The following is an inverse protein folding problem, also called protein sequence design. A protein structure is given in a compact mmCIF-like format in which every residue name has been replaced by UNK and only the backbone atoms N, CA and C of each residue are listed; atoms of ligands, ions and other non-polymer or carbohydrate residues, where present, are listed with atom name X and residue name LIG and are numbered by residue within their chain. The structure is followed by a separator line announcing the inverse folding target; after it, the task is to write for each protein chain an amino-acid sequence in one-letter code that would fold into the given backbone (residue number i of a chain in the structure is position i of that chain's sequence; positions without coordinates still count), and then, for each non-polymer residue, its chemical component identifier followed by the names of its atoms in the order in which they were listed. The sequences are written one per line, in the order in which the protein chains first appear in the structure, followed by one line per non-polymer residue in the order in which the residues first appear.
data_IF_191765918981
#
_entry.id   IF_191765918981
#
_cell.length_a   1.000
_cell.length_b   1.000
_cell.length_c   1.000
_cell.angle_alpha   90.00
_cell.angle_beta   90.00
_cell.angle_gamma   90.00
#
_symmetry.space_group_name_H-M   'P 1'
#
loop_
_entity.id
_entity.type
_entity.pdbx_description
1 polymer ?
#
# COMPACT_ATOMS: atom_id res chain seq x y z
N UNK A 1 -4.61 -8.58 38.94
CA UNK A 1 -4.35 -8.03 37.57
C UNK A 1 -2.48 -8.93 37.82
N UNK A 2 -2.30 -9.72 37.09
CA UNK A 2 -0.92 -10.61 37.27
C UNK A 2 -0.19 -10.01 36.52
N UNK A 3 1.42 -9.88 36.71
CA UNK A 3 1.91 -8.85 37.06
C UNK A 3 2.89 -9.97 35.15
N UNK A 4 2.35 -10.38 34.97
CA UNK A 4 2.86 -11.16 33.54
C UNK A 4 3.22 -10.79 32.47
N UNK A 5 1.95 -9.43 31.92
CA UNK A 5 1.85 -9.18 30.96
C UNK A 5 2.33 -7.90 30.76
N UNK A 6 2.54 -7.22 32.17
CA UNK A 6 2.71 -5.43 32.32
C UNK A 6 4.33 -5.44 31.85
N UNK A 7 5.39 -6.39 31.28
CA UNK A 7 6.28 -6.47 30.89
C UNK A 7 6.66 -6.63 29.24
N UNK A 8 5.58 -7.32 29.13
CA UNK A 8 5.35 -7.51 27.54
C UNK A 8 5.05 -6.69 26.30
N UNK A 9 5.83 -5.91 26.70
CA UNK A 9 6.17 -4.85 25.69
C UNK A 9 6.72 -3.89 26.07
N UNK A 10 7.48 -3.51 27.02
CA UNK A 10 8.93 -3.11 27.55
C UNK A 10 9.72 -3.80 26.08
N UNK A 11 10.10 -2.70 25.61
CA UNK A 11 11.11 -2.58 23.95
C UNK A 11 12.45 -3.50 24.62
N UNK A 12 12.26 -4.71 24.73
CA UNK A 12 13.96 -5.14 24.44
C UNK A 12 13.75 -5.10 22.55
N UNK A 13 14.00 -3.82 22.64
CA UNK A 13 14.71 -3.64 21.12
C UNK A 13 15.66 -4.53 20.43
N UNK A 14 15.02 -5.58 19.83
CA UNK A 14 16.29 -5.66 19.17
C UNK A 14 16.23 -5.08 17.97
N UNK A 15 17.16 -4.12 17.73
CA UNK A 15 17.02 -2.54 17.00
C UNK A 15 17.14 -2.45 15.78
N UNK A 16 17.15 -3.75 15.15
CA UNK A 16 16.43 -4.30 13.40
C UNK A 16 15.61 -4.09 13.63
N UNK A 17 14.62 -5.00 14.35
CA UNK A 17 12.93 -4.90 14.22
C UNK A 17 12.16 -3.70 13.70
N UNK A 18 12.17 -2.58 15.02
CA UNK A 18 11.42 -1.39 14.77
C UNK A 18 11.80 -0.73 13.68
N UNK A 19 13.36 -0.35 13.27
CA UNK A 19 13.63 0.17 12.14
C UNK A 19 13.00 -0.26 10.61
N UNK A 20 12.72 -1.59 10.45
CA UNK A 20 12.41 -1.60 9.43
C UNK A 20 10.80 -1.88 9.15
N UNK A 21 10.20 -2.45 10.29
CA UNK A 21 8.83 -1.60 10.59
C UNK A 21 8.57 -0.14 10.13
N UNK A 22 8.91 0.90 10.76
CA UNK A 22 9.02 2.15 10.55
C UNK A 22 9.16 2.24 8.62
N UNK A 23 10.60 1.81 8.10
CA UNK A 23 10.85 2.07 7.27
C UNK A 23 9.48 1.92 5.97
N UNK A 24 9.11 0.58 6.38
CA UNK A 24 8.05 -0.08 5.22
C UNK A 24 6.67 0.66 6.11
N UNK A 25 6.48 1.34 6.59
CA UNK A 25 5.07 2.15 7.21
C UNK A 25 5.45 3.47 6.32
N UNK A 26 6.62 4.35 6.64
CA UNK A 26 7.19 5.51 5.51
C UNK A 26 6.83 5.09 4.22
N UNK A 27 7.40 4.31 3.54
CA UNK A 27 7.42 3.53 2.09
C UNK A 27 5.76 3.61 1.74
N UNK A 28 5.10 2.77 2.76
CA UNK A 28 3.70 2.52 2.39
C UNK A 28 3.06 4.02 2.36
N UNK A 29 3.06 4.85 3.49
CA UNK A 29 2.80 6.29 3.64
C UNK A 29 3.26 7.11 2.02
N UNK A 30 3.85 6.52 1.77
CA UNK A 30 4.65 8.12 0.98
C UNK A 30 3.62 6.77 -0.54
N UNK A 31 4.11 5.93 -0.91
CA UNK A 31 3.08 5.61 -1.92
C UNK A 31 1.39 5.62 -2.12
N UNK A 32 0.99 6.00 -0.90
CA UNK A 32 -0.62 6.30 -1.11
C UNK A 32 -0.62 7.47 -0.82
N UNK A 33 0.04 8.63 -0.52
CA UNK A 33 -0.01 9.93 -0.69
C UNK A 33 0.42 9.92 -2.24
N UNK A 34 1.50 9.52 -2.94
CA UNK A 34 1.77 9.62 -4.53
C UNK A 34 0.73 8.85 -5.24
N UNK A 35 -0.38 8.15 -4.60
CA UNK A 35 -1.51 7.03 -5.27
C UNK A 35 -2.82 8.45 -5.50
N UNK A 36 -2.80 9.09 -4.41
CA UNK A 36 -3.72 10.02 -3.89
C UNK A 36 -3.46 11.33 -5.17
N UNK A 37 -1.96 11.46 -5.03
CA UNK A 37 -1.38 12.84 -6.12
C UNK A 37 -1.79 12.20 -7.53
N UNK A 38 -1.19 10.92 -7.87
CA UNK A 38 -1.83 10.58 -9.25
C UNK A 38 -3.13 10.55 -10.05
N UNK A 39 -3.99 9.99 -8.73
CA UNK A 39 -5.93 10.93 -9.09
C UNK A 39 -6.17 12.12 -8.96
N UNK A 40 -5.37 13.28 -8.43
CA UNK A 40 -5.56 14.47 -8.50
C UNK A 40 -5.11 15.19 -9.96
N UNK A 41 -4.02 14.47 -10.55
CA UNK A 41 -3.41 14.52 -11.48
C UNK A 41 -4.38 14.16 -12.76
N UNK A 42 -5.28 13.27 -12.57
CA UNK A 42 -6.31 12.51 -13.61
C UNK A 42 -7.59 13.50 -13.88
N UNK A 43 -7.50 14.77 -14.26
CA UNK A 43 -8.25 15.61 -14.58
C UNK A 43 -9.09 15.30 -15.21
N UNK A 44 -9.23 14.16 -16.41
CA UNK A 44 -10.56 13.53 -16.99
C UNK A 44 -11.28 13.24 -16.01
N UNK A 45 -11.07 11.84 -15.29
CA UNK A 45 -11.31 10.97 -14.48
C UNK A 45 -12.39 11.91 -13.33
N UNK A 46 -11.78 13.10 -12.77
CA UNK A 46 -12.16 14.00 -12.03
C UNK A 46 -13.31 14.86 -12.53
N UNK A 47 -13.29 15.17 -13.52
CA UNK A 47 -14.17 15.64 -14.46
C UNK A 47 -15.53 14.52 -14.56
N UNK A 48 -15.15 13.84 -14.67
CA UNK A 48 -16.19 13.04 -15.41
C UNK A 48 -16.84 12.74 -13.90
N UNK A 49 -15.90 12.00 -12.47
CA UNK A 49 -16.44 11.93 -11.43
C UNK A 49 -17.54 13.49 -10.94
N UNK A 50 -17.24 14.31 -11.25
CA UNK A 50 -17.91 15.43 -10.69
C UNK A 50 -19.09 15.55 -11.41
N UNK A 51 -19.25 15.43 -12.86
CA UNK A 51 -20.31 15.28 -13.87
C UNK A 51 -21.50 14.14 -13.43
N UNK A 52 -20.80 13.30 -13.06
CA UNK A 52 -21.71 12.14 -12.58
C UNK A 52 -22.28 12.23 -11.34
N UNK A 53 -21.54 12.99 -10.40
CA UNK A 53 -22.20 13.39 -9.43
C UNK A 53 -23.46 14.85 -9.37
N UNK A 54 -22.90 15.03 -10.18
CA UNK A 54 -24.13 16.52 -10.44
C UNK A 54 -25.42 15.87 -11.20
N UNK A 55 -25.37 15.03 -11.71
CA UNK A 55 -26.47 14.11 -12.50
C UNK A 55 -27.39 12.88 -12.30
N UNK A 56 -27.25 12.66 -10.80
CA UNK A 56 -27.95 11.50 -10.46
C UNK A 56 -28.56 11.34 -8.98
N UNK A 57 -29.28 11.15 -8.54
CA UNK A 57 -29.59 10.46 -7.21
C UNK A 57 -28.76 10.57 -5.37
N UNK A 58 -27.79 10.55 -6.47
CA UNK A 58 -26.39 9.73 -5.39
C UNK A 58 -26.33 11.15 -3.78
N UNK A 59 -27.66 11.97 -4.25
CA UNK A 59 -26.51 13.50 -3.36
C UNK A 59 -26.82 12.99 -1.82
N UNK A 60 -27.00 12.19 -1.41
CA UNK A 60 -26.51 11.83 0.09
C UNK A 60 -25.70 10.18 0.06
N UNK A 61 -24.59 9.60 -0.72
CA UNK A 61 -24.09 8.77 -0.77
C UNK A 61 -22.87 9.24 0.08
N UNK A 62 -22.17 7.74 1.34
CA UNK A 62 -20.75 8.80 2.03
C UNK A 62 -19.48 8.55 0.78
N UNK A 63 -19.63 8.11 -0.54
CA UNK A 63 -18.90 8.34 -1.75
C UNK A 63 -18.65 9.29 -2.05
N UNK A 64 -19.70 10.16 -2.00
CA UNK A 64 -20.17 11.91 -2.66
C UNK A 64 -19.62 12.71 -2.00
N UNK A 65 -20.10 12.77 0.01
CA UNK A 65 -19.49 13.37 1.00
C UNK A 65 -17.80 13.31 1.05
N UNK A 66 -17.18 11.62 0.33
CA UNK A 66 -16.37 11.44 0.70
C UNK A 66 -15.64 12.82 -0.31
N UNK A 67 -16.10 12.78 -1.67
CA UNK A 67 -15.51 13.33 -3.01
C UNK A 67 -15.78 14.92 -2.80
N UNK A 68 -17.10 15.14 -2.72
CA UNK A 68 -16.81 16.33 -2.25
C UNK A 68 -15.86 17.64 -1.05
N UNK A 69 -16.00 16.28 -0.02
CA UNK A 69 -14.40 16.85 0.95
C UNK A 69 -13.07 16.67 -0.03
N UNK A 70 -13.15 15.86 -0.25
CA UNK A 70 -11.62 15.52 -1.46
C UNK A 70 -11.76 16.88 -2.70
N UNK A 71 -12.57 17.12 -3.06
CA UNK A 71 -11.99 18.39 -4.12
C UNK A 71 -12.13 19.52 -3.44
N UNK A 72 -13.08 19.83 -1.78
CA UNK A 72 -12.39 21.14 -0.84
C UNK A 72 -10.76 20.59 -0.67
N UNK A 73 -10.52 19.63 -0.15
CA UNK A 73 -9.29 19.57 0.18
C UNK A 73 -8.17 20.07 -1.52
N UNK A 74 -8.46 19.67 -2.54
CA UNK A 74 -7.80 19.73 -3.57
C UNK A 74 -7.49 21.35 -4.05
N UNK A 75 -8.67 22.09 -3.63
CA UNK A 75 -9.04 23.65 -3.65
C UNK A 75 -8.09 24.60 -2.64
N UNK A 76 -7.47 23.36 -1.61
CA UNK A 76 -6.44 23.67 -0.28
C UNK A 76 -5.47 22.87 -0.47
N UNK A 77 -5.26 22.58 -1.41
CA UNK A 77 -3.82 22.09 -1.94
C UNK A 77 -3.24 22.71 -2.85
N UNK A 78 -4.47 23.03 -3.35
CA UNK A 78 -3.77 24.73 -4.85
C UNK A 78 -3.13 25.64 -3.61
N UNK A 79 -3.46 25.79 -2.51
CA UNK A 79 -2.93 27.00 -1.58
C UNK A 79 -1.31 26.27 -0.80
N UNK A 80 -1.07 24.81 -1.19
CA UNK A 80 0.37 24.15 -0.97
C UNK A 80 0.98 23.80 -2.32
N UNK A 81 1.08 25.66 -2.74
CA UNK A 81 1.95 25.57 -3.58
C UNK A 81 3.71 25.42 -3.22
N UNK A 82 3.90 24.93 -1.59
CA UNK A 82 5.27 25.01 -1.40
C UNK A 82 5.41 23.34 -1.89
N UNK A 83 4.42 22.61 -1.91
CA UNK A 83 4.24 21.32 -2.32
C UNK A 83 5.23 21.04 -3.53
N UNK A 84 4.53 21.85 -4.29
CA UNK A 84 5.25 22.25 -5.52
C UNK A 84 6.53 22.67 -5.76
N UNK A 85 7.24 23.35 -4.80
CA UNK A 85 8.27 23.54 -4.41
C UNK A 85 9.04 22.54 -3.84
N UNK A 86 8.51 21.59 -3.30
CA UNK A 86 8.99 20.23 -2.40
C UNK A 86 9.17 19.51 -3.30
N UNK A 87 7.99 19.06 -4.51
CA UNK A 87 8.34 18.28 -5.05
C UNK A 87 9.58 18.37 -6.53
N UNK A 88 9.40 20.06 -6.68
CA UNK A 88 10.51 20.75 -7.94
C UNK A 88 11.61 20.70 -6.81
N UNK A 89 11.78 20.50 -5.50
CA UNK A 89 13.16 20.30 -5.46
C UNK A 89 13.35 19.11 -5.07
N UNK A 90 12.87 17.84 -5.08
CA UNK A 90 13.37 16.34 -4.95
C UNK A 90 13.18 16.15 -6.31
N UNK A 91 12.69 17.06 -7.32
CA UNK A 91 13.01 16.72 -8.88
C UNK A 91 14.16 17.16 -9.06
N UNK A 92 14.16 18.12 -8.46
CA UNK A 92 15.76 19.01 -9.11
C UNK A 92 16.75 18.12 -8.06
N UNK A 93 16.47 17.17 -7.17
CA UNK A 93 17.72 16.53 -6.44
C UNK A 93 17.83 15.38 -7.06
N UNK A 94 16.90 14.87 -7.62
CA UNK A 94 16.51 13.39 -8.42
C UNK A 94 17.38 14.04 -9.92
N UNK A 95 17.15 15.05 -10.75
CA UNK A 95 17.92 15.81 -11.62
C UNK A 95 19.33 15.54 -11.52
N UNK A 96 19.55 16.50 -10.14
CA UNK A 96 21.28 16.50 -10.15
C UNK A 96 21.87 15.08 -9.58
N UNK A 97 20.94 14.51 -9.32
CA UNK A 97 21.39 12.43 -8.79
C UNK A 97 21.46 12.08 -9.89
N UNK A 98 21.04 12.67 -11.18
CA UNK A 98 20.08 11.95 -12.28
C UNK A 98 21.43 12.73 -13.82
N UNK A 99 22.13 14.05 -13.33
CA UNK A 99 23.14 14.58 -14.09
C UNK A 99 24.54 14.21 -13.82
N UNK A 100 24.54 13.57 -12.53
CA UNK A 100 25.64 12.61 -12.03
C UNK A 100 25.84 11.57 -13.31
N UNK A 101 27.25 11.12 -14.26
CA UNK A 101 27.34 10.88 -14.89
C UNK A 101 27.12 8.92 -14.52
N UNK A 102 25.50 8.92 -15.11
CA UNK A 102 25.17 7.42 -15.14
C UNK A 102 25.88 6.80 -16.10
N UNK A 103 25.51 5.47 -16.46
CA UNK A 103 26.35 4.79 -17.34
C UNK A 103 25.28 4.22 -18.39
N UNK A 104 24.22 4.62 -18.54
CA UNK A 104 22.64 4.10 -19.16
C UNK A 104 21.97 5.17 -19.76
N UNK A 105 22.25 5.29 -21.19
CA UNK A 105 21.34 6.33 -21.75
C UNK A 105 19.56 5.99 -22.23
N UNK A 106 19.29 4.64 -21.59
CA UNK A 106 18.05 4.39 -21.98
C UNK A 106 17.32 4.91 -20.94
N UNK A 107 16.92 5.62 -19.93
CA UNK A 107 15.83 6.31 -19.63
C UNK A 107 15.92 7.22 -19.65
N UNK A 108 16.82 8.14 -20.24
CA UNK A 108 17.06 9.95 -20.59
C UNK A 108 16.40 9.67 -22.20
N UNK A 109 16.27 8.53 -22.78
CA UNK A 109 15.76 8.26 -24.13
C UNK A 109 14.21 8.34 -23.82
N UNK A 110 13.53 7.50 -22.70
CA UNK A 110 12.47 7.15 -22.72
C UNK A 110 11.66 8.30 -22.05
N UNK A 111 12.33 9.48 -21.15
CA UNK A 111 11.60 10.90 -21.01
C UNK A 111 11.46 11.54 -22.05
N UNK A 112 12.47 11.70 -23.06
CA UNK A 112 12.58 12.53 -24.47
C UNK A 112 11.47 12.28 -25.29
N UNK A 113 11.56 10.63 -25.40
CA UNK A 113 10.00 10.27 -26.00
C UNK A 113 8.56 10.68 -25.26
N UNK A 114 8.48 10.61 -23.91
CA UNK A 114 7.46 10.98 -23.26
C UNK A 114 7.16 12.61 -23.66
N UNK A 115 8.33 13.61 -23.22
CA UNK A 115 7.81 14.59 -23.54
C UNK A 115 7.44 14.99 -24.81
N UNK A 116 7.90 14.21 -25.80
CA UNK A 116 7.69 14.55 -27.00
C UNK A 116 5.92 13.98 -27.54
N UNK A 117 6.06 12.67 -26.78
CA UNK A 117 4.54 12.08 -27.30
C UNK A 117 3.43 12.48 -26.52
N UNK A 118 3.80 13.47 -25.00
CA UNK A 118 2.48 13.71 -24.33
C UNK A 118 2.14 15.51 -24.31
N UNK A 119 2.99 16.01 -24.86
CA UNK A 119 3.12 17.44 -25.05
C UNK A 119 2.23 18.82 -24.12
N UNK A 120 2.12 18.01 -22.96
CA UNK A 120 1.65 18.57 -22.08
C UNK A 120 2.14 17.92 -20.51
N UNK A 121 2.89 19.22 -19.92
CA UNK A 121 3.39 19.37 -18.29
C UNK A 121 2.61 18.37 -17.48
N UNK A 122 1.17 18.35 -17.32
CA UNK A 122 0.06 17.32 -16.52
C UNK A 122 0.76 16.18 -17.02
N UNK A 123 0.65 15.42 -18.01
CA UNK A 123 0.85 14.21 -18.67
C UNK A 123 2.06 13.32 -18.65
N UNK A 124 3.22 14.78 -18.55
CA UNK A 124 4.68 14.04 -18.06
C UNK A 124 5.07 13.63 -16.77
N UNK A 125 3.96 14.67 -16.27
CA UNK A 125 3.75 14.75 -14.18
C UNK A 125 3.24 12.67 -13.85
N UNK A 126 2.68 12.83 -14.27
CA UNK A 126 1.47 11.63 -14.12
C UNK A 126 2.21 10.41 -14.60
N UNK A 127 2.75 10.42 -15.72
CA UNK A 127 3.68 9.09 -16.30
C UNK A 127 4.75 9.17 -15.31
N UNK A 128 5.72 10.47 -14.52
CA UNK A 128 6.63 10.37 -14.01
C UNK A 128 6.42 9.32 -12.49
N UNK A 129 4.95 10.48 -11.69
CA UNK A 129 4.41 9.56 -10.75
C UNK A 129 3.68 8.24 -10.64
N UNK A 130 2.94 7.71 -11.93
CA UNK A 130 2.62 6.74 -11.97
C UNK A 130 4.02 5.52 -12.21
N UNK A 131 5.53 5.87 -12.79
CA UNK A 131 6.48 4.77 -12.48
C UNK A 131 6.98 4.85 -11.16
N UNK A 132 6.89 5.94 -10.30
CA UNK A 132 7.25 5.89 -8.84
C UNK A 132 6.47 5.30 -8.38
N UNK A 133 5.84 5.40 -8.74
CA UNK A 133 4.14 4.30 -8.08
C UNK A 133 4.11 2.64 -8.38
N UNK A 134 4.78 2.35 -9.16
CA UNK A 134 5.22 1.24 -9.58
C UNK A 134 6.16 0.49 -9.14
N UNK A 135 7.44 1.20 -9.13
CA UNK A 135 8.10 1.03 -8.54
C UNK A 135 8.32 0.63 -6.81
N UNK A 136 7.84 1.31 -6.67
CA UNK A 136 7.60 1.47 -5.18
C UNK A 136 6.99 0.03 -5.05
N UNK A 137 5.78 0.00 -5.34
CA UNK A 137 4.69 -1.26 -5.47
C UNK A 137 5.41 -2.33 -5.15
N UNK A 138 6.69 -2.60 -6.35
CA UNK A 138 7.16 -4.03 -6.50
C UNK A 138 7.84 -3.97 -5.34
N UNK A 139 8.67 -3.02 -5.10
CA UNK A 139 9.26 -3.10 -4.09
C UNK A 139 8.81 -3.48 -2.61
N UNK A 140 8.07 -2.74 -2.04
CA UNK A 140 6.82 -3.19 -1.16
C UNK A 140 6.30 -4.92 -1.20
N UNK A 141 5.79 -5.03 -2.18
CA UNK A 141 5.44 -6.46 -2.76
C UNK A 141 6.82 -7.37 -2.36
N UNK A 142 7.62 -7.38 -2.69
CA UNK A 142 9.19 -8.04 -2.32
C UNK A 142 9.08 -8.14 -1.18
N UNK A 143 9.31 -6.50 -0.56
CA UNK A 143 9.62 -6.65 0.75
C UNK A 143 8.60 -7.35 2.10
N UNK A 144 7.50 -7.02 1.43
CA UNK A 144 5.93 -7.71 2.56
C UNK A 144 6.29 -9.09 2.48
N UNK A 145 6.60 -9.84 1.07
CA UNK A 145 6.58 -10.93 1.38
C UNK A 145 7.71 -11.81 1.81
N UNK A 146 9.12 -11.18 2.04
CA UNK A 146 10.04 -11.67 2.59
C UNK A 146 9.61 -11.42 3.93
N UNK A 147 9.09 -10.20 4.66
CA UNK A 147 8.60 -10.37 6.07
C UNK A 147 7.59 -11.42 6.55
N UNK A 148 6.06 -12.00 5.43
CA UNK A 148 5.24 -12.70 5.92
C UNK A 148 6.50 -14.04 6.00
N UNK A 149 7.63 -14.32 5.29
CA UNK A 149 8.44 -15.74 5.19
C UNK A 149 8.95 -15.65 6.35
N UNK A 150 9.82 -14.51 6.74
CA UNK A 150 10.45 -14.41 8.44
C UNK A 150 9.34 -14.82 9.06
N UNK A 151 8.34 -13.87 9.43
CA UNK A 151 7.35 -14.25 10.52
C UNK A 151 6.89 -15.48 10.49
N UNK A 152 6.63 -15.98 9.14
CA UNK A 152 5.98 -17.86 9.41
C UNK A 152 6.84 -18.05 10.19
N UNK A 153 8.38 -18.19 9.31
CA UNK A 153 9.49 -19.27 10.29
C UNK A 153 9.98 -18.71 11.44
N UNK A 154 9.82 -17.75 12.22
CA UNK A 154 9.63 -17.52 13.47
C UNK A 154 8.63 -17.37 14.11
N UNK A 155 7.28 -17.95 13.99
CA UNK A 155 5.90 -18.03 14.43
C UNK A 155 5.86 -18.51 15.79
N UNK A 156 6.79 -19.79 16.28
CA UNK A 156 7.05 -20.21 17.46
C UNK A 156 7.62 -19.23 18.57
N UNK A 157 8.89 -18.79 17.58
CA UNK A 157 9.64 -17.70 18.92
C UNK A 157 9.34 -16.09 18.73
N UNK A 158 8.39 -15.72 17.87
CA UNK A 158 7.99 -14.28 18.02
C UNK A 158 6.70 -14.56 19.40
N UNK A 159 6.86 -13.62 20.17
CA UNK A 159 5.53 -13.15 20.65
C UNK A 159 4.02 -12.94 20.29
N UNK A 160 3.09 -12.76 20.41
CA UNK A 160 2.23 -12.17 20.10
C UNK A 160 1.79 -10.79 19.70
N UNK A 161 2.66 -9.90 20.29
CA UNK A 161 2.82 -8.25 19.92
C UNK A 161 3.67 -8.50 18.82
N UNK A 162 4.55 -9.06 18.35
CA UNK A 162 5.72 -9.02 17.18
C UNK A 162 4.49 -9.53 16.05
N UNK A 163 4.22 -10.71 16.43
CA UNK A 163 3.31 -10.71 14.88
C UNK A 163 2.54 -10.39 14.83
N UNK A 164 1.38 -9.36 15.77
CA UNK A 164 0.52 -8.13 15.42
C UNK A 164 0.84 -7.15 14.66
N UNK A 165 2.60 -6.43 14.95
CA UNK A 165 3.40 -5.61 14.20
C UNK A 165 3.07 -6.39 12.96
N UNK A 166 3.95 -6.90 12.81
CA UNK A 166 4.33 -8.00 11.51
C UNK A 166 2.72 -7.80 10.55
N UNK A 167 1.62 -8.26 11.04
CA UNK A 167 0.39 -8.45 10.58
C UNK A 167 -0.41 -6.83 10.30
N UNK A 168 -0.13 -6.02 11.00
CA UNK A 168 -0.72 -4.76 10.67
C UNK A 168 0.69 -4.11 9.73
N UNK A 169 1.74 -4.41 9.69
CA UNK A 169 2.46 -3.67 8.59
C UNK A 169 2.76 -4.37 7.55
N UNK A 170 2.03 -5.42 7.35
CA UNK A 170 1.85 -6.21 5.89
C UNK A 170 0.21 -5.61 5.42
N UNK A 171 -0.67 -5.61 6.31
CA UNK A 171 -1.62 -4.85 5.92
C UNK A 171 -1.82 -3.42 5.54
N UNK A 172 -1.20 -2.44 5.87
CA UNK A 172 -0.78 -0.87 5.23
C UNK A 172 -0.31 -1.18 3.95
N UNK A 173 0.78 -2.28 3.81
CA UNK A 173 1.86 -2.51 2.59
C UNK A 173 0.64 -3.51 1.93
N UNK A 174 -0.50 -3.97 1.83
CA UNK A 174 -1.59 -4.40 1.25
C UNK A 174 -2.28 -3.38 0.39
N UNK A 175 -2.85 -2.52 1.57
CA UNK A 175 -3.78 -1.02 0.73
C UNK A 175 -2.42 -0.01 0.00
N UNK A 176 -1.61 0.18 0.63
CA UNK A 176 -0.03 0.49 -0.41
C UNK A 176 -0.21 0.14 -1.92
N UNK A 177 -0.13 -1.13 -1.62
CA UNK A 177 0.02 -2.33 -3.33
C UNK A 177 -1.08 -1.97 -3.87
N UNK A 178 -2.52 -2.11 -3.45
CA UNK A 178 -3.92 -1.87 -4.23
C UNK A 178 -3.83 -0.75 -4.53
N UNK A 179 -3.57 0.54 -4.13
CA UNK A 179 -3.78 1.78 -4.47
C UNK A 179 -2.67 2.41 -5.42
N UNK A 180 -1.67 1.57 -5.32
CA UNK A 180 -0.52 1.74 -6.59
C UNK A 180 -1.39 1.23 -8.03
N UNK A 181 -1.33 -0.38 -7.81
CA UNK A 181 -1.94 -0.62 -9.33
C UNK A 181 -3.03 -0.31 -10.16
N UNK A 182 -4.00 0.45 -9.00
CA UNK A 182 -5.11 1.03 -9.54
C UNK A 182 -4.54 2.31 -10.55
N UNK A 183 -3.71 3.09 -10.06
CA UNK A 183 -3.20 4.02 -10.44
C UNK A 183 -2.07 3.89 -12.10
N UNK A 184 -1.52 2.49 -11.77
CA UNK A 184 -0.39 2.50 -13.04
C UNK A 184 -0.94 1.50 -13.67
N UNK A 185 -2.29 1.27 -13.39
CA UNK A 185 -2.92 -0.03 -14.34
C UNK A 185 -2.92 0.29 -15.76
N UNK A 186 -2.30 -1.03 -16.02
CA UNK A 186 -2.17 -1.29 -17.83
C UNK A 186 -1.10 -0.44 -19.11
N UNK A 187 -0.24 0.11 -17.96
CA UNK A 187 1.47 0.90 -18.70
C UNK A 187 2.80 0.17 -18.54
N UNK A 188 2.94 -0.93 -18.14
CA UNK A 188 4.01 -1.84 -17.86
C UNK A 188 3.93 -3.06 -18.65
N UNK A 189 3.41 -3.57 -19.67
CA UNK A 189 3.16 -5.32 -20.25
C UNK A 189 4.11 -6.29 -19.94
N UNK A 190 5.61 -5.53 -20.13
CA UNK A 190 6.82 -6.60 -20.26
C UNK A 190 7.05 -7.39 -19.07
N UNK A 191 6.74 -6.48 -17.83
CA UNK A 191 7.09 -7.03 -16.69
C UNK A 191 5.52 -7.55 -15.82
N UNK A 192 4.28 -7.51 -16.61
CA UNK A 192 2.96 -8.30 -16.04
C UNK A 192 2.74 -9.41 -15.49
N UNK A 193 3.81 -10.50 -15.76
CA UNK A 193 3.94 -11.73 -15.36
C UNK A 193 4.41 -12.11 -14.52
N UNK A 194 5.68 -11.07 -14.40
CA UNK A 194 6.67 -11.66 -13.09
C UNK A 194 5.92 -10.73 -12.06
N UNK A 195 5.40 -9.53 -12.19
CA UNK A 195 4.20 -8.77 -10.88
C UNK A 195 3.19 -9.94 -10.54
N UNK A 196 2.87 -10.25 -11.53
CA UNK A 196 1.32 -11.06 -11.03
C UNK A 196 1.81 -12.06 -9.92
N UNK A 197 2.95 -13.27 -10.24
CA UNK A 197 3.71 -13.92 -10.09
C UNK A 197 3.89 -13.60 -8.03
N UNK A 198 4.38 -12.69 -8.42
CA UNK A 198 5.19 -12.12 -7.23
C UNK A 198 4.00 -11.71 -5.99
N UNK A 199 2.54 -11.01 -6.65
CA UNK A 199 1.30 -10.98 -5.97
C UNK A 199 0.79 -12.33 -5.31
N UNK A 200 0.44 -13.08 -6.61
CA UNK A 200 0.14 -14.47 -5.98
C UNK A 200 0.79 -14.91 -4.90
N UNK A 201 2.13 -15.47 -5.13
CA UNK A 201 2.99 -15.51 -3.78
C UNK A 201 2.84 -14.51 -2.45
N UNK A 202 2.74 -13.45 -2.86
CA UNK A 202 2.02 -12.83 -1.49
C UNK A 202 1.07 -12.98 -1.10
N UNK A 203 -0.11 -13.08 -1.54
CA UNK A 203 -1.57 -13.74 -1.08
C UNK A 203 -1.30 -14.97 -0.50
N UNK A 204 -0.64 -15.64 -0.67
CA UNK A 204 -0.67 -17.11 -0.34
C UNK A 204 0.28 -16.88 0.73
N UNK A 205 1.24 -16.20 1.12
CA UNK A 205 2.23 -16.34 2.28
C UNK A 205 1.15 -15.35 2.65
N UNK A 206 0.71 -14.42 2.59
CA UNK A 206 -0.37 -13.27 3.68
C UNK A 206 -1.70 -14.39 4.77
N UNK A 207 -2.33 -15.02 3.46
CA UNK A 207 -3.02 -15.87 4.23
C UNK A 207 -2.70 -16.68 5.03
N UNK A 208 -1.59 -17.84 4.76
CA UNK A 208 -0.90 -18.25 6.01
C UNK A 208 -0.43 -18.19 6.60
N UNK A 209 0.22 -16.91 6.99
CA UNK A 209 0.49 -15.90 7.99
C UNK A 209 -0.75 -15.40 8.91
N UNK A 210 -2.07 -14.98 8.53
CA UNK A 210 -3.00 -14.87 9.11
C UNK A 210 -3.37 -15.87 9.94
N UNK A 211 -3.61 -16.69 9.22
CA UNK A 211 -4.13 -18.62 9.97
C UNK A 211 -3.25 -18.38 10.82
N UNK A 212 -1.71 -18.79 10.64
CA UNK A 212 -0.55 -18.86 12.22
C UNK A 212 -0.72 -18.03 12.77
N UNK A 213 -1.37 -16.65 12.43
CA UNK A 213 -1.02 -15.47 13.75
C UNK A 213 -2.84 -15.75 14.53
N UNK A 214 -3.86 -16.21 13.96
CA UNK A 214 -4.75 -16.43 14.49
C UNK A 214 -4.92 -17.67 15.19
N UNK A 215 -4.26 -18.66 15.16
CA UNK A 215 -4.05 -20.10 15.91
C UNK A 215 -3.35 -19.51 17.00
N UNK A 216 -2.08 -18.99 17.10
CA UNK A 216 -1.55 -18.16 17.86
C UNK A 216 -2.56 -17.32 18.85
N UNK A 217 -3.04 -16.63 18.38
CA UNK A 217 -3.90 -15.78 19.10
C UNK A 217 -4.96 -16.36 19.65
N UNK A 218 -5.48 -17.01 19.52
CA UNK A 218 -6.44 -18.38 19.97
C UNK A 218 -5.80 -19.05 21.25
N UNK A 219 -4.62 -19.23 21.12
CA UNK A 219 -3.69 -19.78 22.32
C UNK A 219 -3.40 -18.93 23.41
N UNK A 220 -3.99 -17.48 23.31
CA UNK A 220 -3.75 -16.21 24.72
C UNK A 220 -3.75 -16.81 25.96
N UNK A 221 -2.99 -16.10 26.70
CA UNK A 221 -2.87 -16.70 28.08
C UNK A 221 -1.85 -15.17 28.84
N UNK A 222 -2.47 -14.85 30.24
CA UNK A 222 -2.29 -13.87 30.31
C UNK A 222 -0.56 -14.45 31.66
N UNK A 223 -1.01 -15.93 31.79
CA UNK A 223 0.09 -16.21 32.42
C UNK A 223 1.46 -16.46 32.04
N UNK A 224 1.67 -16.50 30.39
CA UNK A 224 2.67 -16.84 29.63
C UNK A 224 3.35 -15.69 28.74
N UNK A 225 4.80 -15.32 29.15
CA UNK A 225 5.32 -14.13 28.80
C UNK A 225 5.45 -14.48 27.13
N UNK A 226 4.76 -13.08 26.12
CA UNK A 226 4.94 -13.92 24.75
C UNK A 226 3.32 -14.28 24.65
N UNK A 227 2.64 -14.50 24.95
CA UNK A 227 1.15 -14.79 25.25
C UNK A 227 -0.20 -14.05 25.38
N UNK A 228 0.52 -13.22 25.68
CA UNK A 228 -0.49 -12.04 25.87
C UNK A 228 0.33 -10.36 25.57
N UNK A 229 -0.34 -9.55 25.74
CA UNK A 229 0.52 -7.89 24.61
C UNK A 229 -0.44 -6.57 25.90
N UNK A 230 0.16 -5.39 25.94
CA UNK A 230 -0.74 -4.51 26.45
C UNK A 230 -1.50 -4.44 25.83
N UNK A 231 -2.89 -4.29 25.36
CA UNK A 231 -4.24 -4.05 24.88
C UNK A 231 -4.61 -2.52 25.28
N UNK A 232 -4.50 -1.87 25.97
CA UNK A 232 -4.75 -0.57 26.62
C UNK A 232 -4.77 0.68 25.64
N UNK A 233 -4.28 0.38 24.42
CA UNK A 233 -4.26 1.57 23.77
C UNK A 233 -5.16 0.44 22.09
N UNK A 234 -5.65 -0.32 22.18
CA UNK A 234 -6.13 -1.17 21.07
C UNK A 234 -7.41 -1.74 21.21
N UNK A 235 -7.72 -1.82 22.60
CA UNK A 235 -9.16 -2.36 23.01
C UNK A 235 -9.42 -1.53 24.01
N UNK A 236 -10.94 -1.26 23.77
CA UNK A 236 -12.05 -0.57 25.28
C UNK A 236 -11.63 -1.42 26.48
N UNK A 237 -11.84 -0.71 27.24
CA UNK A 237 -11.25 -1.16 28.44
C UNK A 237 -12.49 -2.06 28.89
N UNK A 238 -12.25 -3.20 29.37
CA UNK A 238 -12.90 -4.79 29.90
C UNK A 238 -13.25 -5.51 28.67
N UNK A 239 -13.13 -4.95 27.60
CA UNK A 239 -13.26 -6.35 26.37
C UNK A 239 -12.58 -7.87 27.09
N UNK A 240 -12.81 -9.18 26.73
CA UNK A 240 -12.41 -10.25 26.58
C UNK A 240 -11.68 -10.58 25.45
N UNK A 241 -9.69 -10.39 26.00
CA UNK A 241 -8.76 -10.69 24.94
C UNK A 241 -8.93 -12.41 24.64
N UNK A 242 -9.34 -13.01 23.42
CA UNK A 242 -8.51 -12.51 22.48
C UNK A 242 -10.11 -12.64 21.45
N UNK A 243 -10.83 -12.55 21.95
CA UNK A 243 -12.43 -12.40 21.05
C UNK A 243 -12.23 -11.02 19.90
N UNK A 244 -11.70 -10.07 20.55
CA UNK A 244 -11.58 -8.81 19.79
C UNK A 244 -10.70 -9.08 18.99
N UNK A 245 -9.22 -8.89 19.57
CA UNK A 245 -8.11 -9.10 18.13
C UNK A 245 -8.86 -9.91 17.44
N UNK A 246 -9.49 -11.52 17.06
CA UNK A 246 -9.63 -12.63 15.86
C UNK A 246 -11.09 -11.96 15.16
N UNK A 247 -11.34 -11.14 15.96
CA UNK A 247 -12.41 -10.21 14.84
C UNK A 247 -12.00 -9.25 14.34
N UNK A 248 -10.86 -8.48 14.69
CA UNK A 248 -10.50 -7.54 13.71
C UNK A 248 -9.48 -8.16 12.75
N UNK A 249 -8.78 -9.29 13.23
CA UNK A 249 -7.75 -10.17 12.08
C UNK A 249 -9.10 -10.68 11.43
N UNK A 250 -9.96 -11.42 11.60
CA UNK A 250 -11.21 -11.88 10.59
C UNK A 250 -11.55 -10.79 9.30
N UNK A 251 -11.95 -9.95 10.10
CA UNK A 251 -12.87 -8.31 9.03
C UNK A 251 -11.67 -7.96 8.17
N UNK A 252 -10.06 -7.18 8.49
CA UNK A 252 -9.13 -6.97 8.08
C UNK A 252 -8.14 -7.87 7.40
N UNK A 253 -7.96 -9.45 7.26
CA UNK A 253 -7.73 -10.23 6.54
C UNK A 253 -8.89 -10.40 5.35
N UNK A 254 -9.83 -10.73 5.85
CA UNK A 254 -10.84 -10.37 4.47
C UNK A 254 -10.75 -9.45 3.58
N UNK A 255 -10.77 -8.05 3.99
CA UNK A 255 -10.89 -6.78 3.32
C UNK A 255 -9.61 -6.67 2.56
N UNK A 256 -8.36 -7.32 3.14
CA UNK A 256 -6.96 -7.16 2.05
C UNK A 256 -7.12 -8.36 1.16
N UNK A 257 -7.72 -9.65 1.69
CA UNK A 257 -7.86 -10.33 0.13
C UNK A 257 -8.64 -10.11 -0.60
N UNK A 258 -10.06 -9.79 -0.43
CA UNK A 258 -10.84 -9.13 -1.72
C UNK A 258 -10.17 -8.23 -2.26
N UNK A 259 -9.51 -7.44 -1.59
CA UNK A 259 -8.85 -6.31 -2.62
C UNK A 259 -7.36 -6.67 -3.36
N UNK A 260 -7.02 -7.16 -2.73
CA UNK A 260 -5.89 -7.83 -4.01
C UNK A 260 -6.13 -8.75 -4.05
N UNK A 261 -6.96 -9.49 -4.83
CA UNK A 261 -7.97 -10.57 -5.83
C UNK A 261 -8.31 -9.76 -6.63
N UNK A 262 -9.17 -8.43 -6.33
CA UNK A 262 -9.83 -7.79 -7.41
C UNK A 262 -8.76 -7.04 -8.04
N UNK A 263 -7.48 -6.37 -7.17
CA UNK A 263 -6.07 -5.66 -8.39
C UNK A 263 -5.95 -6.86 -9.03
N UNK A 264 -5.96 -8.24 -8.71
CA UNK A 264 -5.29 -9.24 -9.61
C UNK A 264 -6.12 -9.72 -10.94
N UNK A 265 -7.57 -9.86 -10.70
CA UNK A 265 -8.21 -9.98 -11.13
C UNK A 265 -9.07 -8.92 -12.71
N UNK A 266 -8.92 -7.67 -11.88
CA UNK A 266 -8.34 -6.20 -12.91
C UNK A 266 -7.22 -6.81 -13.90
N UNK A 267 -6.09 -7.40 -13.21
CA UNK A 267 -4.79 -7.59 -13.59
C UNK A 267 -5.04 -8.54 -15.15
N UNK A 268 -5.08 -9.74 -14.61
CA UNK A 268 -5.78 -10.69 -15.88
C UNK A 268 -6.31 -10.79 -16.55
N UNK A 269 -7.64 -9.43 -16.49
CA UNK A 269 -8.60 -9.70 -17.64
C UNK A 269 -8.48 -8.60 -18.33
N UNK A 270 -6.97 -7.86 -18.44
CA UNK A 270 -6.56 -7.04 -19.25
C UNK A 270 -5.29 -8.17 -20.06
N UNK A 271 -4.87 -8.69 -19.68
CA UNK A 271 -3.98 -9.52 -20.76
C UNK A 271 -4.89 -10.38 -21.58
N UNK A 272 -5.83 -10.79 -20.81
CA UNK A 272 -6.94 -11.51 -21.90
C UNK A 272 -7.39 -10.92 -23.18
N UNK A 273 -7.96 -9.85 -22.63
CA UNK A 273 -8.64 -9.04 -23.78
C UNK A 273 -7.54 -8.38 -24.62
N UNK A 274 -6.46 -8.45 -24.48
CA UNK A 274 -4.85 -7.77 -25.15
C UNK A 274 -4.19 -8.71 -26.20
N UNK A 275 -4.49 -10.07 -25.76
CA UNK A 275 -3.75 -11.55 -26.28
C UNK A 275 -4.92 -12.06 -27.06
N UNK A 276 -6.06 -11.14 -27.37
CA UNK A 276 -6.79 -11.16 -29.02
C UNK A 276 -5.53 -10.59 -29.56
N UNK A 277 -5.31 -11.09 -30.97
CA UNK A 277 -4.55 -10.76 -32.09
C UNK A 277 -5.25 -9.51 -32.53
N UNK A 278 -4.55 -8.10 -33.04
CA UNK A 278 -5.04 -7.23 -33.38
C UNK A 278 -5.26 -7.33 -35.16
N UNK A 279 -5.62 -8.41 -35.63
CA UNK A 279 -5.97 -8.76 -36.61
C UNK A 279 -7.30 -9.45 -36.63
N UNK A 280 -8.24 -9.08 -36.67
CA UNK A 280 -9.45 -9.26 -37.78
C UNK A 280 -10.25 -8.02 -38.50
#
# INVERSE_FOLDING_TARGET
MDSGCQSVGSTNADIAGLGIVIAFAFQAGVSLLLSMLSLFFWKPAMELLLSASEAGPLENTPMLNFLKEFTALRSNIERLRPLESILNTYFRTLDAMWAAPAPDNSMRRIFSDLHRKHGSHWALQKAIVDGILLTISDTQTINGLGLLIAGLIQSKSLSLYHMHIIYDTVNFTVVSICASLVNVYGQDREHGWTRLSALIAFIACYFSYTVVFGIRLNNWSDSVPGHCYNTEFIAYPGHSHPTVDLAYLGVTCFYCLVSLLACVACHASISEVLLLPPYL
#
